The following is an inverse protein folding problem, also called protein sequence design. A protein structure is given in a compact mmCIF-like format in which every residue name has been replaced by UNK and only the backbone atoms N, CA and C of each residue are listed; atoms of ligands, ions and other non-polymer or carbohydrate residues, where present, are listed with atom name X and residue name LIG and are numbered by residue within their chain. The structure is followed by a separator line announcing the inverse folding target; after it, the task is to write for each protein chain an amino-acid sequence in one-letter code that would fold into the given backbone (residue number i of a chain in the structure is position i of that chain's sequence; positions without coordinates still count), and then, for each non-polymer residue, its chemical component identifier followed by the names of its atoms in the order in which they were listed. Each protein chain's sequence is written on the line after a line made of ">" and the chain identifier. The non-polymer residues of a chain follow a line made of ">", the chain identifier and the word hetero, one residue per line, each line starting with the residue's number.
data_IF_157126068177
#
_entry.id   IF_157126068177
#
_cell.length_a   1.000
_cell.length_b   1.000
_cell.length_c   1.000
_cell.angle_alpha   90.00
_cell.angle_beta   90.00
_cell.angle_gamma   90.00
#
_symmetry.space_group_name_H-M   'P 1'
#
loop_
_entity.id
_entity.type
_entity.pdbx_description
1 polymer ?
#
# COMPACT_ATOMS: atom_id res chain seq x y z
N UNK A 1 26.98 -5.94 10.94
CA UNK A 1 26.66 -4.55 10.95
C UNK A 1 27.53 -3.25 10.78
N UNK A 2 28.11 -2.93 9.93
CA UNK A 2 29.30 -2.33 9.60
C UNK A 2 28.68 -0.70 10.15
N UNK A 3 30.04 0.23 10.96
CA UNK A 3 29.77 1.36 10.81
C UNK A 3 29.85 2.66 9.91
N UNK A 4 29.32 3.30 9.66
CA UNK A 4 29.55 4.55 8.84
C UNK A 4 30.23 5.68 9.37
N UNK A 5 30.81 6.68 9.25
CA UNK A 5 31.05 7.92 10.41
C UNK A 5 31.75 8.82 9.00
N UNK A 6 31.05 9.98 9.40
CA UNK A 6 31.39 11.33 9.05
C UNK A 6 31.46 12.33 9.98
N UNK A 7 32.79 12.68 10.39
CA UNK A 7 33.14 14.35 11.69
C UNK A 7 32.64 13.09 12.45
N UNK A 8 31.55 13.82 13.65
CA UNK A 8 31.10 13.47 14.15
C UNK A 8 29.99 12.27 14.56
N UNK A 9 29.89 12.03 13.21
CA UNK A 9 28.00 11.63 13.54
C UNK A 9 28.53 9.92 12.72
N UNK A 10 27.95 9.32 13.72
CA UNK A 10 27.86 7.30 13.24
C UNK A 10 27.09 7.11 12.99
N UNK A 11 26.74 6.25 11.86
CA UNK A 11 25.50 5.26 11.57
C UNK A 11 26.03 4.15 11.48
N UNK A 12 25.42 3.36 12.99
CA UNK A 12 25.07 2.02 13.13
C UNK A 12 23.88 0.89 12.42
N UNK A 13 24.08 0.10 12.29
CA UNK A 13 22.69 -0.91 11.78
C UNK A 13 22.78 -0.89 10.28
N UNK A 14 23.38 -0.43 9.34
CA UNK A 14 23.49 0.40 7.75
C UNK A 14 23.78 -1.36 6.84
N UNK A 15 22.95 -1.27 5.84
CA UNK A 15 23.44 -2.24 5.11
C UNK A 15 24.66 -1.42 3.99
N UNK A 16 25.27 -2.44 3.73
CA UNK A 16 26.25 -2.07 2.25
C UNK A 16 25.87 -2.82 1.42
N UNK A 17 25.89 -2.63 0.74
CA UNK A 17 25.61 -3.32 -0.86
C UNK A 17 26.56 -3.11 -1.91
N UNK A 18 27.71 -4.07 -2.20
CA UNK A 18 28.15 -4.06 -3.39
C UNK A 18 27.35 -4.43 -4.64
N UNK A 19 27.22 -3.43 -5.36
CA UNK A 19 26.32 -3.34 -6.70
C UNK A 19 27.03 -3.31 -8.19
N UNK A 20 26.03 -3.03 -8.95
CA UNK A 20 26.87 -3.19 -10.44
C UNK A 20 25.59 -1.66 -11.01
N UNK A 21 26.18 -1.00 -11.93
CA UNK A 21 25.28 0.03 -12.54
C UNK A 21 23.92 -0.23 -12.92
N UNK A 22 24.40 -1.96 -13.78
CA UNK A 22 22.50 -1.82 -13.82
C UNK A 22 21.52 -2.17 -12.88
N UNK A 23 21.93 -2.43 -11.54
CA UNK A 23 21.27 -2.16 -10.15
C UNK A 23 20.04 -1.38 -10.62
N UNK A 24 20.78 0.09 -11.14
CA UNK A 24 19.33 1.16 -10.98
C UNK A 24 18.33 0.93 -11.36
N UNK A 25 18.24 0.17 -12.49
CA UNK A 25 17.13 -0.17 -13.46
C UNK A 25 17.05 -1.33 -13.35
N UNK A 26 17.25 -1.93 -12.54
CA UNK A 26 16.86 -3.24 -11.79
C UNK A 26 16.05 -3.21 -10.89
N UNK A 27 16.43 -2.73 -9.60
CA UNK A 27 15.44 -1.96 -8.81
C UNK A 27 14.77 -1.15 -8.77
N UNK A 28 14.77 -0.48 -9.72
CA UNK A 28 13.83 0.89 -10.27
C UNK A 28 14.32 1.77 -8.81
N UNK A 29 15.82 2.38 -9.10
CA UNK A 29 16.40 3.14 -7.74
C UNK A 29 16.05 4.57 -8.18
N UNK A 30 15.28 5.35 -7.29
CA UNK A 30 15.11 6.63 -7.42
C UNK A 30 15.97 7.97 -7.01
N UNK A 31 16.92 8.87 -7.51
CA UNK A 31 17.95 9.74 -6.81
C UNK A 31 17.58 11.42 -6.67
N UNK A 32 17.43 11.79 -5.36
CA UNK A 32 16.89 12.99 -5.48
C UNK A 32 18.13 13.63 -5.70
N UNK A 33 19.51 13.63 -5.10
CA UNK A 33 20.49 14.13 -5.01
C UNK A 33 21.47 13.25 -5.51
N UNK A 34 22.39 14.41 -6.33
CA UNK A 34 23.48 13.89 -7.84
C UNK A 34 23.19 12.82 -8.46
N UNK A 35 23.99 11.63 -8.26
CA UNK A 35 24.13 10.66 -9.69
C UNK A 35 24.27 9.10 -9.28
N UNK A 36 23.86 8.32 -9.62
CA UNK A 36 24.15 6.97 -9.56
C UNK A 36 25.92 6.67 -9.94
N UNK A 37 26.59 5.62 -9.46
CA UNK A 37 27.76 5.36 -10.80
C UNK A 37 27.97 5.02 -11.85
N UNK A 38 28.48 5.91 -12.50
CA UNK A 38 28.59 4.74 -13.94
C UNK A 38 29.45 3.95 -14.31
N UNK A 39 29.41 3.10 -15.92
CA UNK A 39 29.70 1.76 -15.84
C UNK A 39 31.43 1.75 -15.49
N UNK A 40 31.70 2.63 -16.19
CA UNK A 40 33.44 2.97 -15.93
C UNK A 40 33.72 2.76 -14.33
N UNK A 41 32.95 3.81 -13.12
CA UNK A 41 33.16 3.44 -11.70
C UNK A 41 32.80 2.89 -11.42
N UNK A 42 31.55 1.57 -12.30
CA UNK A 42 31.42 -0.14 -11.13
C UNK A 42 32.62 -0.72 -11.61
N UNK A 43 32.95 -0.55 -13.21
CA UNK A 43 33.85 -2.06 -13.68
C UNK A 43 35.55 -1.20 -12.98
N UNK A 44 35.62 -0.35 -12.67
CA UNK A 44 37.17 -0.01 -12.25
C UNK A 44 36.67 0.26 -10.25
N UNK A 45 36.12 -0.32 -10.06
CA UNK A 45 35.80 -0.23 -7.92
C UNK A 45 36.51 1.13 -8.23
N UNK A 46 35.55 2.11 -8.20
CA UNK A 46 35.58 3.94 -8.13
C UNK A 46 35.44 3.69 -6.62
N UNK A 47 36.03 4.51 -5.82
CA UNK A 47 35.46 4.85 -3.74
C UNK A 47 34.32 5.89 -3.91
N UNK A 48 33.10 5.12 -4.58
CA UNK A 48 32.40 6.59 -4.18
C UNK A 48 30.97 5.41 -4.14
N UNK A 49 29.88 6.18 -3.70
CA UNK A 49 28.82 5.36 -2.82
C UNK A 49 27.38 6.72 -3.13
N UNK A 50 26.30 5.44 -3.45
CA UNK A 50 25.02 6.13 -2.98
C UNK A 50 24.72 5.88 -2.13
N UNK A 51 23.82 6.42 -0.94
CA UNK A 51 23.11 6.63 -0.02
C UNK A 51 21.79 6.73 0.41
N UNK A 52 21.46 5.50 1.16
CA UNK A 52 19.86 5.23 1.03
C UNK A 52 19.34 6.98 2.00
N UNK A 53 18.12 7.28 2.05
CA UNK A 53 17.96 8.16 2.85
C UNK A 53 17.98 8.50 4.11
N UNK A 54 17.67 7.61 4.98
CA UNK A 54 17.67 7.67 6.63
C UNK A 54 19.66 7.57 7.15
N UNK A 55 20.06 7.10 5.97
CA UNK A 55 21.79 6.88 6.43
C UNK A 55 22.08 8.59 5.86
N UNK A 56 21.49 9.22 4.63
CA UNK A 56 21.92 10.66 4.75
C UNK A 56 21.44 11.41 5.57
N UNK A 57 20.08 11.52 5.99
CA UNK A 57 19.48 12.22 7.06
C UNK A 57 20.65 12.07 8.49
N UNK A 58 21.13 11.03 8.87
CA UNK A 58 21.61 10.10 9.95
C UNK A 58 23.28 11.34 10.23
N UNK A 59 23.99 10.98 8.98
CA UNK A 59 25.22 11.31 8.95
C UNK A 59 25.65 12.60 8.49
N UNK A 60 24.46 13.61 7.75
CA UNK A 60 24.18 14.96 7.86
C UNK A 60 22.95 15.79 7.78
N UNK A 61 22.70 16.39 8.94
CA UNK A 61 21.39 16.42 9.50
C UNK A 61 21.25 18.34 8.78
N UNK A 62 22.35 18.26 9.02
CA UNK A 62 22.33 20.14 8.24
C UNK A 62 23.63 20.33 7.07
N UNK A 63 23.64 19.17 6.04
CA UNK A 63 24.88 19.57 5.39
C UNK A 63 24.65 18.66 4.13
N UNK A 64 24.43 19.28 2.50
CA UNK A 64 24.49 18.28 1.81
C UNK A 64 25.16 17.41 1.32
N UNK A 65 24.89 16.37 1.54
CA UNK A 65 25.83 14.85 1.28
C UNK A 65 26.89 14.75 0.09
N UNK A 66 26.28 15.23 -0.99
CA UNK A 66 26.71 14.93 -2.25
C UNK A 66 27.76 15.77 -2.54
N UNK A 67 29.02 14.83 -2.79
CA UNK A 67 30.76 15.77 -3.05
C UNK A 67 31.20 15.22 -1.65
N UNK A 68 30.95 14.89 -0.09
CA UNK A 68 31.54 14.80 0.75
C UNK A 68 31.91 13.44 0.75
N UNK A 69 33.14 13.34 1.42
CA UNK A 69 33.67 11.93 1.74
C UNK A 69 33.54 11.52 3.25
N UNK A 70 32.73 10.20 3.13
CA UNK A 70 32.47 9.25 4.49
C UNK A 70 34.02 8.15 4.45
N UNK A 71 33.72 7.71 6.02
CA UNK A 71 34.57 7.01 6.39
C UNK A 71 33.70 5.19 6.50
N UNK A 72 34.00 4.30 5.56
CA UNK A 72 33.74 3.22 5.44
C UNK A 72 34.29 1.88 4.93
N UNK A 73 34.01 1.32 5.67
CA UNK A 73 34.65 -0.16 5.56
C UNK A 73 36.42 0.13 5.63
N UNK A 74 37.15 1.02 6.67
CA UNK A 74 38.18 1.56 6.18
C UNK A 74 39.06 2.22 5.45
N UNK A 75 38.06 3.15 4.48
CA UNK A 75 38.39 3.72 3.28
C UNK A 75 37.49 5.28 3.51
N UNK A 76 38.02 6.00 2.94
CA UNK A 76 37.51 7.24 2.34
C UNK A 76 36.42 7.14 1.27
N UNK A 77 34.96 7.84 1.46
CA UNK A 77 34.68 6.94 0.29
C UNK A 77 33.60 8.46 -0.37
N UNK A 78 33.95 8.39 -1.42
CA UNK A 78 32.65 10.00 -1.84
C UNK A 78 31.54 9.66 -1.95
N UNK A 79 30.60 10.35 -1.09
CA UNK A 79 29.41 10.44 -1.51
C UNK A 79 28.80 11.26 -2.76
N UNK A 80 28.19 10.31 -4.11
CA UNK A 80 27.98 10.77 -4.82
C UNK A 80 26.16 11.02 -5.47
N UNK A 81 25.43 10.47 -4.67
CA UNK A 81 24.25 10.81 -4.65
C UNK A 81 23.52 10.10 -3.41
N UNK A 82 22.01 10.31 -3.06
CA UNK A 82 21.23 10.19 -2.21
C UNK A 82 19.59 9.85 -2.91
N UNK A 83 19.49 8.35 -2.12
CA UNK A 83 18.55 8.15 -3.05
C UNK A 83 16.76 8.75 -2.71
N UNK A 84 15.99 8.95 -2.88
CA UNK A 84 14.27 8.97 -2.46
C UNK A 84 14.03 7.84 -1.40
N UNK A 85 13.73 8.41 -0.63
CA UNK A 85 12.88 7.84 0.92
C UNK A 85 11.53 7.26 0.05
N UNK A 86 11.66 6.16 0.38
CA UNK A 86 11.04 5.09 -0.44
C UNK A 86 9.76 4.45 1.05
N UNK A 87 10.55 4.84 2.38
CA UNK A 87 9.77 3.99 3.59
C UNK A 87 9.99 2.62 3.63
N UNK A 88 9.92 2.14 4.83
CA UNK A 88 10.17 0.77 5.26
C UNK A 88 8.78 -0.13 4.62
N UNK A 89 9.47 -1.10 3.65
CA UNK A 89 8.58 -1.72 3.26
C UNK A 89 8.16 -2.70 4.12
N UNK A 90 6.51 -3.04 4.52
CA UNK A 90 6.47 -3.56 5.91
C UNK A 90 6.32 -5.18 5.44
N UNK A 91 7.02 -5.70 4.39
CA UNK A 91 7.60 -7.34 4.24
C UNK A 91 8.78 -7.96 4.04
N UNK A 92 9.42 -6.59 3.91
CA UNK A 92 11.02 -6.83 3.87
C UNK A 92 11.90 -5.95 4.50
N UNK A 93 12.97 -6.76 5.36
CA UNK A 93 13.65 -6.13 6.70
C UNK A 93 15.11 -5.31 6.17
N UNK A 94 15.24 -5.02 4.38
CA UNK A 94 16.17 -4.74 3.77
C UNK A 94 15.70 -3.53 2.76
N UNK A 95 15.60 -2.01 3.66
CA UNK A 95 14.71 -0.47 2.51
C UNK A 95 16.29 -0.13 1.88
N UNK A 96 15.99 0.13 0.62
CA UNK A 96 16.90 0.76 -0.01
C UNK A 96 17.42 1.71 1.14
N UNK A 97 16.61 2.59 1.43
CA UNK A 97 16.54 4.05 2.22
C UNK A 97 17.99 3.52 3.44
N UNK A 98 18.04 2.30 3.81
CA UNK A 98 18.77 2.04 5.07
C UNK A 98 20.02 1.18 4.80
N UNK A 99 20.37 1.32 2.93
CA UNK A 99 21.21 0.61 2.43
C UNK A 99 22.46 1.80 1.85
N UNK A 100 23.73 1.49 1.78
CA UNK A 100 24.44 2.19 1.28
C UNK A 100 25.05 1.66 0.17
N UNK A 101 24.83 1.73 -1.24
CA UNK A 101 25.17 1.40 -2.24
C UNK A 101 26.99 1.76 -3.03
N UNK A 102 27.50 1.19 -3.13
CA UNK A 102 29.35 0.90 -3.65
C UNK A 102 29.43 -0.19 -4.66
N UNK A 103 30.32 0.67 -5.45
CA UNK A 103 30.69 -0.37 -6.57
C UNK A 103 30.89 -2.13 -6.53
N UNK A 104 30.54 -2.80 -6.86
CA UNK A 104 30.02 -4.37 -6.69
C UNK A 104 32.47 -4.78 -6.52
N UNK A 105 33.22 -4.13 -7.74
CA UNK A 105 34.25 -4.40 -7.04
C UNK A 105 35.34 -3.67 -6.65
N UNK A 106 34.20 -2.66 -5.90
CA UNK A 106 34.82 -1.99 -4.51
C UNK A 106 34.80 -2.58 -3.66
N UNK A 107 33.59 -3.27 -3.56
CA UNK A 107 32.95 -3.76 -2.53
C UNK A 107 33.51 -5.81 -1.89
N UNK A 108 34.39 -6.01 -3.88
CA UNK A 108 34.66 -7.18 -3.85
C UNK A 108 36.21 -7.04 -3.03
N UNK A 109 37.25 -6.14 -3.62
CA UNK A 109 37.95 -5.88 -2.64
C UNK A 109 38.40 -5.30 -1.62
N UNK A 110 37.04 -4.89 -0.66
CA UNK A 110 37.17 -4.60 0.24
C UNK A 110 36.55 -5.69 1.83
N UNK A 111 35.93 -6.53 1.14
CA UNK A 111 35.54 -7.52 2.31
C UNK A 111 35.99 -9.37 1.36
N UNK A 112 36.18 -9.94 2.45
CA UNK A 112 36.67 -11.16 2.13
C UNK A 112 35.24 -12.02 1.67
N UNK A 113 36.02 -12.37 0.37
CA UNK A 113 35.12 -13.20 -0.17
C UNK A 113 34.10 -14.49 0.45
N UNK A 114 35.11 -15.15 1.54
CA UNK A 114 34.17 -16.43 1.94
C UNK A 114 32.83 -15.90 2.81
N UNK A 115 33.12 -14.46 3.18
CA UNK A 115 31.75 -14.39 4.04
C UNK A 115 30.80 -13.50 2.93
N UNK A 116 30.81 -13.29 1.36
CA UNK A 116 30.06 -13.09 0.82
C UNK A 116 28.93 -14.25 -0.12
N UNK A 117 27.71 -13.95 -0.14
CA UNK A 117 27.08 -14.60 -0.90
C UNK A 117 26.24 -13.48 -1.99
N UNK A 118 27.21 -13.68 -3.38
CA UNK A 118 27.22 -12.94 -4.47
C UNK A 118 25.50 -13.60 -5.08
N UNK A 119 25.15 -12.56 -5.52
CA UNK A 119 23.38 -13.27 -6.09
C UNK A 119 23.94 -12.20 -6.99
N UNK A 120 23.06 -12.66 -8.19
CA UNK A 120 22.93 -12.59 -9.80
C UNK A 120 21.01 -11.83 -9.63
N UNK A 121 21.15 -10.97 -10.09
CA UNK A 121 19.56 -10.03 -10.30
C UNK A 121 19.22 -10.15 -11.75
N UNK A 122 18.45 -10.39 -12.10
CA UNK A 122 17.74 -10.27 -13.21
C UNK A 122 16.61 -10.07 -13.65
N UNK A 123 16.21 -9.29 -14.83
CA UNK A 123 14.25 -9.03 -14.98
C UNK A 123 14.22 -9.65 -16.22
N UNK A 124 12.90 -9.86 -15.88
CA UNK A 124 12.88 -10.43 -17.49
C UNK A 124 12.35 -9.76 -18.44
N UNK A 125 12.80 -9.94 -19.68
CA UNK A 125 12.37 -9.32 -20.75
C UNK A 125 10.54 -9.40 -21.14
N UNK A 126 9.77 -8.62 -21.20
CA UNK A 126 8.71 -8.07 -22.11
C UNK A 126 8.45 -9.27 -22.95
N UNK A 127 7.92 -10.29 -22.87
CA UNK A 127 7.43 -11.18 -24.42
C UNK A 127 7.70 -12.97 -23.35
N UNK A 128 8.38 -13.00 -22.31
CA UNK A 128 8.72 -14.43 -22.17
C UNK A 128 8.21 -14.84 -20.34
N UNK A 129 7.71 -15.93 -20.28
CA UNK A 129 7.10 -16.51 -18.86
C UNK A 129 8.45 -16.22 -17.83
N UNK A 130 7.84 -16.44 -17.13
CA UNK A 130 8.54 -16.51 -15.51
C UNK A 130 9.45 -18.11 -15.40
N UNK A 131 8.75 -19.31 -16.07
CA UNK A 131 9.18 -20.71 -16.14
C UNK A 131 10.07 -20.60 -16.94
N UNK A 132 9.93 -19.88 -18.27
CA UNK A 132 11.29 -20.27 -19.36
C UNK A 132 12.51 -19.36 -18.74
N UNK A 133 12.09 -18.00 -18.30
CA UNK A 133 13.06 -17.41 -17.47
C UNK A 133 14.39 -18.39 -16.74
N UNK A 134 13.43 -18.67 -15.83
CA UNK A 134 13.65 -19.51 -14.76
C UNK A 134 14.84 -21.21 -15.07
N UNK A 135 14.12 -21.54 -16.35
CA UNK A 135 14.40 -22.65 -16.91
C UNK A 135 15.78 -22.34 -17.58
N UNK A 136 16.02 -21.30 -18.04
CA UNK A 136 17.02 -20.89 -18.83
C UNK A 136 18.08 -20.30 -17.91
N UNK A 137 18.09 -19.92 -17.36
CA UNK A 137 18.74 -19.13 -16.14
C UNK A 137 19.77 -20.23 -15.38
N UNK A 138 18.33 -21.35 -15.07
CA UNK A 138 18.92 -22.55 -14.24
C UNK A 138 20.18 -23.37 -15.54
N UNK A 139 19.80 -23.67 -16.86
CA UNK A 139 20.90 -24.42 -17.74
C UNK A 139 22.02 -23.32 -17.94
N UNK A 140 21.95 -22.14 -17.88
CA UNK A 140 23.05 -21.26 -17.63
C UNK A 140 23.95 -21.13 -16.83
N UNK A 141 23.64 -21.03 -15.49
CA UNK A 141 24.39 -21.22 -14.18
C UNK A 141 24.61 -22.67 -13.84
N UNK A 142 24.08 -23.40 -14.53
CA UNK A 142 24.61 -25.34 -14.44
C UNK A 142 26.11 -24.94 -15.37
N UNK A 143 25.67 -24.51 -16.95
CA UNK A 143 26.98 -24.61 -17.50
C UNK A 143 27.76 -24.05 -17.06
N UNK A 144 27.84 -22.65 -16.69
CA UNK A 144 29.01 -21.94 -15.68
C UNK A 144 29.75 -22.34 -15.13
N UNK A 145 28.83 -22.93 -13.55
CA UNK A 145 29.19 -23.79 -12.93
C UNK A 145 30.36 -24.98 -12.87
N UNK A 146 29.49 -25.32 -14.01
CA UNK A 146 30.21 -26.91 -14.40
C UNK A 146 29.76 -27.66 -13.91
N UNK A 147 28.01 -28.04 -13.58
CA UNK A 147 28.24 -28.94 -12.73
C UNK A 147 27.12 -29.79 -13.56
N UNK A 148 27.64 -31.43 -13.46
CA UNK A 148 27.11 -32.69 -13.93
C UNK A 148 25.10 -32.52 -14.03
N UNK A 149 24.66 -32.57 -15.21
CA UNK A 149 23.36 -33.18 -15.07
C UNK A 149 22.72 -34.18 -14.11
N UNK A 150 23.58 -35.20 -13.50
CA UNK A 150 23.66 -35.68 -12.18
C UNK A 150 24.08 -35.70 -10.71
N UNK A 151 24.40 -33.95 -10.66
CA UNK A 151 24.71 -33.72 -9.35
C UNK A 151 23.65 -32.60 -9.21
N UNK A 152 23.27 -32.94 -7.97
CA UNK A 152 22.47 -31.14 -7.06
C UNK A 152 22.76 -29.82 -7.41
N UNK A 153 22.03 -28.93 -7.24
CA UNK A 153 22.51 -27.76 -7.60
C UNK A 153 22.80 -27.05 -6.42
N UNK A 154 24.63 -25.90 -6.67
CA UNK A 154 25.14 -25.12 -5.50
C UNK A 154 24.59 -23.57 -5.97
N UNK A 155 23.42 -23.35 -6.40
CA UNK A 155 22.77 -22.48 -6.18
C UNK A 155 21.35 -22.72 -6.37
N UNK A 156 20.77 -21.48 -5.53
CA UNK A 156 19.33 -21.25 -5.80
C UNK A 156 18.82 -20.16 -6.54
N UNK A 157 17.52 -20.24 -7.23
CA UNK A 157 16.96 -19.13 -7.77
C UNK A 157 15.19 -19.09 -6.89
N UNK A 158 15.20 -17.61 -6.08
CA UNK A 158 14.23 -17.29 -5.70
C UNK A 158 13.86 -15.78 -6.54
N UNK A 159 12.44 -16.33 -6.73
CA UNK A 159 11.40 -15.04 -7.08
C UNK A 159 11.14 -13.95 -6.39
N UNK A 160 11.06 -13.53 -6.87
CA UNK A 160 10.30 -11.84 -5.85
C UNK A 160 8.75 -12.34 -5.83
N UNK A 161 8.59 -12.85 -6.87
CA UNK A 161 6.65 -13.46 -6.71
C UNK A 161 6.89 -14.22 -5.58
N UNK A 162 7.95 -14.73 -5.02
CA UNK A 162 7.73 -15.80 -3.89
C UNK A 162 7.32 -15.08 -2.35
N UNK A 163 7.73 -14.22 -2.73
CA UNK A 163 7.51 -12.93 -1.09
C UNK A 163 6.35 -12.35 -1.68
N UNK A 164 5.93 -11.61 -2.53
CA UNK A 164 4.64 -10.88 -3.37
C UNK A 164 3.62 -12.24 -3.31
N UNK A 165 3.80 -13.30 -3.81
CA UNK A 165 2.81 -14.65 -3.64
C UNK A 165 2.28 -15.35 -2.00
N UNK A 166 2.75 -14.95 -1.51
CA UNK A 166 2.91 -15.34 0.12
C UNK A 166 1.55 -14.12 1.08
N UNK A 167 2.14 -12.90 0.59
CA UNK A 167 1.82 -11.72 0.97
C UNK A 167 0.54 -11.63 0.09
N UNK A 168 -0.13 -11.74 -1.35
CA UNK A 168 -0.87 -12.04 -1.68
C UNK A 168 -1.92 -12.95 -1.30
N UNK A 169 -1.65 -13.78 -0.82
CA UNK A 169 -2.82 -14.97 -0.17
C UNK A 169 -3.28 -14.27 1.06
N UNK A 170 -2.24 -13.92 1.96
CA UNK A 170 -2.62 -12.79 3.17
C UNK A 170 -3.27 -12.24 2.90
N UNK A 171 -3.18 -11.29 1.96
CA UNK A 171 -4.09 -10.41 1.76
C UNK A 171 -5.49 -10.44 1.27
N UNK A 172 -5.35 -11.82 0.12
CA UNK A 172 -7.03 -12.41 0.21
C UNK A 172 -7.69 -12.82 1.23
N UNK A 173 -6.80 -13.30 1.87
CA UNK A 173 -7.69 -14.06 3.07
C UNK A 173 -8.21 -12.65 4.38
N UNK A 174 -7.70 -11.42 4.42
CA UNK A 174 -8.17 -10.06 4.93
C UNK A 174 -8.58 -9.68 4.16
N UNK A 175 -8.78 -9.55 2.56
CA UNK A 175 -10.39 -8.96 1.93
C UNK A 175 -11.73 -9.61 1.77
N UNK A 176 -11.20 -11.07 1.93
CA UNK A 176 -12.31 -12.09 2.33
C UNK A 176 -12.93 -11.94 3.60
N UNK A 177 -11.88 -12.14 4.80
CA UNK A 177 -12.57 -11.69 5.97
C UNK A 177 -13.50 -10.42 6.10
N UNK A 178 -12.64 -9.39 5.57
CA UNK A 178 -13.47 -7.78 5.63
C UNK A 178 -14.73 -7.91 4.86
N UNK A 179 -14.36 -8.41 3.82
CA UNK A 179 -15.94 -8.52 2.33
C UNK A 179 -17.27 -9.07 3.29
N UNK A 180 -16.23 -10.19 4.25
CA UNK A 180 -17.87 -11.35 4.85
C UNK A 180 -18.14 -10.43 5.84
N UNK A 181 -17.35 -9.63 7.06
CA UNK A 181 -17.84 -9.03 7.94
C UNK A 181 -18.99 -7.58 7.40
N UNK A 182 -17.93 -6.77 6.53
CA UNK A 182 -18.54 -5.63 6.02
C UNK A 182 -20.10 -5.97 5.18
N UNK A 183 -20.59 -7.29 4.52
CA UNK A 183 -21.65 -7.77 4.15
C UNK A 183 -22.73 -7.55 5.24
N UNK A 184 -22.01 -8.60 6.18
CA UNK A 184 -23.23 -8.76 7.54
C UNK A 184 -23.70 -7.57 8.26
N UNK A 185 -22.43 -6.55 8.36
CA UNK A 185 -22.88 -5.18 9.00
C UNK A 185 -23.76 -4.30 7.84
N UNK A 186 -23.60 -4.48 6.72
CA UNK A 186 -24.56 -3.59 5.97
C UNK A 186 -26.09 -4.22 6.16
N UNK A 187 -26.25 -5.37 6.36
CA UNK A 187 -26.94 -5.99 6.56
C UNK A 187 -28.11 -5.46 7.73
N UNK A 188 -27.67 -5.66 8.89
CA UNK A 188 -27.72 -5.31 9.96
C UNK A 188 -27.72 -3.90 9.94
N UNK A 189 -27.08 -3.28 9.92
CA UNK A 189 -27.19 -2.08 9.30
C UNK A 189 -28.53 -1.20 8.44
N UNK A 190 -29.03 -1.64 7.58
CA UNK A 190 -29.84 -2.11 6.93
C UNK A 190 -31.43 -2.22 7.13
N UNK A 191 -31.15 -3.27 7.73
CA UNK A 191 -32.41 -3.60 8.72
C UNK A 191 -32.80 -2.63 9.79
N UNK A 192 -31.68 -2.43 10.41
CA UNK A 192 -31.87 -1.10 11.42
C UNK A 192 -32.79 -0.01 10.96
N UNK A 193 -31.94 0.81 9.53
CA UNK A 193 -32.20 1.91 9.33
C UNK A 193 -34.15 1.28 8.85
N UNK A 194 -34.48 0.13 8.02
CA UNK A 194 -35.54 0.22 7.59
C UNK A 194 -36.63 -0.28 8.76
N UNK A 195 -35.87 -0.64 9.93
CA UNK A 195 -37.36 -0.08 11.41
C UNK A 195 -36.90 0.70 11.94
N UNK A 196 -36.17 2.03 11.94
CA UNK A 196 -36.55 3.42 12.02
C UNK A 196 -37.03 3.84 11.28
N UNK A 197 -37.38 3.52 10.01
CA UNK A 197 -38.32 3.87 8.95
C UNK A 197 -39.52 3.75 8.82
N UNK A 198 -39.62 2.16 9.36
CA UNK A 198 -41.33 1.73 9.65
C UNK A 198 -41.95 2.54 11.16
N UNK A 199 -40.96 2.59 11.93
CA UNK A 199 -41.72 3.91 13.78
C UNK A 199 -41.51 5.17 12.89
N UNK A 200 -41.23 5.59 11.93
CA UNK A 200 -41.43 7.19 11.78
C UNK A 200 -42.32 7.56 11.05
N UNK A 201 -42.85 6.23 9.57
CA UNK A 201 -43.82 6.28 9.12
C UNK A 201 -45.03 6.26 10.09
N UNK A 202 -44.77 5.45 11.07
CA UNK A 202 -45.90 5.20 12.07
C UNK A 202 -46.30 6.38 12.94
N UNK A 203 -45.37 6.86 13.18
CA UNK A 203 -45.74 7.92 14.25
C UNK A 203 -46.15 9.27 13.59
N UNK A 204 -45.80 9.50 11.66
CA UNK A 204 -46.11 9.96 11.63
C UNK A 204 -47.47 10.16 10.39
N UNK A 205 -48.06 8.85 10.65
CA UNK A 205 -49.20 8.31 10.20
C UNK A 205 -50.36 9.38 9.67
N UNK A 206 -50.69 10.59 11.21
CA UNK A 206 -51.83 11.54 11.19
C UNK A 206 -51.39 12.82 9.80
N UNK A 207 -49.87 13.02 10.03
CA UNK A 207 -49.65 14.27 9.39
C UNK A 207 -49.65 13.28 7.80
N UNK A 208 -49.35 12.02 7.24
CA UNK A 208 -49.38 11.97 6.07
C UNK A 208 -50.80 11.78 5.64
N UNK A 209 -51.89 11.29 6.14
CA UNK A 209 -53.10 11.39 6.16
C UNK A 209 -53.98 13.17 5.98
N UNK A 210 -53.43 14.21 6.63
CA UNK A 210 -53.66 15.66 6.45
C UNK A 210 -52.65 15.53 4.81
N UNK A 211 -51.73 15.61 4.59
CA UNK A 211 -50.81 15.54 2.88
C UNK A 211 -51.60 14.84 2.18
N UNK A 212 -52.32 13.86 2.37
CA UNK A 212 -53.19 13.33 1.32
C UNK A 212 -54.34 13.53 1.08
N UNK A 213 -55.12 14.16 2.38
CA UNK A 213 -56.37 14.74 2.22
C UNK A 213 -56.51 15.91 1.71
N UNK A 214 -55.23 16.81 1.23
CA UNK A 214 -54.80 18.20 0.88
C UNK A 214 -54.23 17.87 -0.69
N UNK A 215 -54.52 16.62 -1.20
CA UNK A 215 -54.04 16.04 -2.18
C UNK A 215 -52.70 16.28 -2.65
N UNK A 216 -52.02 15.32 -2.10
CA UNK A 216 -50.26 14.89 -1.68
C UNK A 216 -50.61 13.66 -2.73
N UNK A 217 -50.00 13.42 -4.27
CA UNK A 217 -49.65 12.63 -4.53
C UNK A 217 -48.59 11.30 -4.05
N UNK A 218 -49.00 9.93 -4.42
CA UNK A 218 -48.28 8.93 -3.52
C UNK A 218 -47.03 9.17 -3.52
N UNK A 219 -46.42 9.66 -4.94
CA UNK A 219 -45.23 9.50 -5.38
C UNK A 219 -44.18 10.57 -4.35
N UNK A 220 -44.65 11.74 -4.16
CA UNK A 220 -44.69 12.85 -3.54
C UNK A 220 -44.17 12.08 -1.69
N UNK A 221 -45.33 11.85 -1.24
CA UNK A 221 -45.14 10.96 -0.32
C UNK A 221 -43.91 10.05 0.21
N UNK A 222 -44.10 8.80 -0.93
CA UNK A 222 -42.74 7.77 -1.74
C UNK A 222 -41.27 8.48 -1.46
N UNK A 223 -41.29 9.87 -2.01
CA UNK A 223 -40.06 10.41 -2.82
C UNK A 223 -39.55 10.69 -1.26
N UNK A 224 -40.35 11.60 -0.49
CA UNK A 224 -39.90 12.04 1.02
C UNK A 224 -39.14 11.55 1.58
N UNK A 225 -40.11 9.66 1.86
CA UNK A 225 -39.56 9.08 2.62
C UNK A 225 -38.35 8.39 2.29
N UNK A 226 -37.99 8.11 1.05
CA UNK A 226 -36.84 7.69 0.27
C UNK A 226 -35.53 8.77 0.57
N UNK A 227 -35.91 9.73 0.53
CA UNK A 227 -34.69 10.83 0.15
C UNK A 227 -34.58 10.53 1.77
N UNK A 228 -35.22 10.83 2.49
CA UNK A 228 -34.57 10.73 4.52
C UNK A 228 -33.83 9.57 4.58
N UNK A 229 -34.42 8.19 4.38
CA UNK A 229 -33.27 6.85 4.43
C UNK A 229 -31.92 6.95 3.89
N UNK A 230 -31.97 7.87 2.41
CA UNK A 230 -30.77 8.03 1.82
C UNK A 230 -29.75 9.00 2.22
N UNK A 231 -30.46 10.18 3.10
CA UNK A 231 -29.72 11.09 3.85
C UNK A 231 -29.25 10.31 5.14
N UNK A 232 -30.17 9.58 6.05
CA UNK A 232 -29.74 9.06 6.97
C UNK A 232 -28.23 7.79 6.36
N UNK A 233 -28.48 7.09 5.70
CA UNK A 233 -27.44 6.47 5.36
C UNK A 233 -26.28 7.17 4.85
N UNK A 234 -26.22 8.28 4.26
CA UNK A 234 -24.74 9.07 3.60
C UNK A 234 -24.55 9.86 4.97
N UNK A 235 -25.78 10.29 5.77
CA UNK A 235 -24.43 10.98 7.34
C UNK A 235 -23.98 9.77 7.89
N UNK A 236 -24.44 8.32 7.91
CA UNK A 236 -23.88 6.97 8.67
C UNK A 236 -22.63 7.20 7.66
N UNK A 237 -22.69 6.76 6.49
CA UNK A 237 -21.31 6.57 5.41
C UNK A 237 -20.38 7.91 5.89
N UNK A 238 -20.44 8.71 5.87
CA UNK A 238 -20.20 10.51 5.67
C UNK A 238 -19.33 10.11 7.34
N UNK A 239 -19.80 9.27 8.49
CA UNK A 239 -19.55 9.58 9.55
C UNK A 239 -18.45 8.21 9.54
N UNK A 240 -18.72 6.94 9.07
CA UNK A 240 -17.84 6.15 8.90
C UNK A 240 -16.48 6.16 7.72
N UNK A 241 -16.20 6.99 7.03
CA UNK A 241 -15.40 7.63 6.19
C UNK A 241 -14.67 8.74 7.20
N UNK A 242 -15.20 9.72 7.65
CA UNK A 242 -14.35 9.94 8.87
C UNK A 242 -13.87 9.16 9.52
N UNK A 243 -14.27 8.34 10.29
CA UNK A 243 -13.67 7.54 11.30
C UNK A 243 -12.53 6.60 11.03
N UNK A 244 -12.77 6.10 9.30
CA UNK A 244 -11.44 5.96 8.74
C UNK A 244 -10.26 6.54 8.58
N UNK A 245 -10.59 7.59 7.93
CA UNK A 245 -9.92 8.37 7.62
C UNK A 245 -8.66 8.88 9.51
N UNK A 246 -9.84 8.90 9.87
CA UNK A 246 -9.09 9.46 11.42
C UNK A 246 -8.30 8.27 11.84
N UNK A 247 -8.41 6.82 11.31
CA UNK A 247 -7.84 5.82 12.06
C UNK A 247 -6.70 6.06 11.55
N UNK A 248 -6.59 5.99 9.88
CA UNK A 248 -5.53 6.29 9.13
C UNK A 248 -4.60 7.14 9.37
N UNK A 249 -5.04 8.32 9.26
CA UNK A 249 -4.20 9.47 10.02
C UNK A 249 -3.31 9.08 11.40
N UNK A 250 -3.73 8.50 12.57
CA UNK A 250 -3.01 7.76 13.66
C UNK A 250 -2.02 6.89 13.49
N UNK A 251 -2.31 5.60 12.43
CA UNK A 251 -1.49 4.66 12.10
C UNK A 251 -0.11 5.38 10.89
N UNK A 252 -0.37 6.54 10.35
CA UNK A 252 0.26 7.15 9.59
C UNK A 252 1.50 7.53 11.10
N UNK A 253 0.87 8.38 11.90
CA UNK A 253 1.75 9.53 12.67
C UNK A 253 2.93 8.07 13.70
N UNK A 254 1.95 7.42 14.02
CA UNK A 254 2.19 6.11 14.47
C UNK A 254 3.75 5.10 13.46
N UNK A 255 3.63 4.86 12.68
CA UNK A 255 4.33 3.89 12.01
C UNK A 255 5.20 4.40 10.70
N UNK A 256 5.20 5.69 9.96
CA UNK A 256 5.39 6.45 9.30
C UNK A 256 5.08 5.90 8.23
N UNK A 257 4.26 5.00 7.97
CA UNK A 257 3.34 4.54 6.32
C UNK A 257 2.60 5.58 6.36
N UNK A 258 2.53 5.77 5.34
CA UNK A 258 1.43 6.84 4.36
C UNK A 258 0.48 5.85 3.98
N UNK A 259 -1.13 5.96 5.09
CA UNK A 259 -1.96 5.23 4.15
C UNK A 259 -3.50 5.99 3.47
N UNK A 260 -3.41 5.77 2.41
CA UNK A 260 -4.13 7.03 1.29
C UNK A 260 -5.00 6.46 0.76
N UNK A 261 -6.21 7.29 1.29
CA UNK A 261 -7.91 7.05 1.64
C UNK A 261 -7.83 7.74 0.01
N UNK A 262 -8.14 6.87 -0.85
CA UNK A 262 -8.27 6.79 -2.41
C UNK A 262 -9.85 7.49 -2.47
N UNK A 263 -10.03 8.44 -3.85
CA UNK A 263 -10.98 8.81 -4.56
C UNK A 263 -12.10 7.72 -4.72
N UNK A 264 -11.89 6.77 -5.12
CA UNK A 264 -12.27 5.53 -5.56
C UNK A 264 -13.29 4.91 -4.50
N UNK A 265 -12.21 5.06 -3.31
CA UNK A 265 -12.80 4.21 -1.81
C UNK A 265 -14.34 5.19 -1.69
N UNK A 266 -14.03 6.90 -1.73
CA UNK A 266 -14.90 7.79 -1.24
C UNK A 266 -16.31 7.22 -2.33
N UNK A 267 -16.01 7.76 -3.59
CA UNK A 267 -17.20 7.28 -4.66
C UNK A 267 -17.60 5.78 -4.16
N UNK A 268 -17.38 4.92 -4.29
CA UNK A 268 -17.83 3.76 -3.84
C UNK A 268 -18.57 3.88 -2.42
N UNK A 269 -18.12 4.32 -0.96
CA UNK A 269 -19.07 4.53 -0.21
C UNK A 269 -20.22 5.01 -0.35
N UNK A 270 -20.03 6.01 -0.87
CA UNK A 270 -21.56 6.98 -1.14
C UNK A 270 -22.37 6.13 -2.15
N UNK A 271 -21.75 5.50 -3.12
CA UNK A 271 -22.88 4.97 -3.84
C UNK A 271 -23.46 3.86 -3.20
N UNK A 272 -22.48 3.17 -2.44
CA UNK A 272 -23.15 1.93 -1.79
C UNK A 272 -23.82 2.57 -0.49
N UNK A 273 -23.45 3.28 0.15
CA UNK A 273 -24.89 4.33 1.22
C UNK A 273 -26.14 4.81 0.30
N UNK A 274 -26.24 5.25 -0.98
CA UNK A 274 -26.70 5.76 -1.48
C UNK A 274 -27.87 4.34 -1.75
N UNK A 275 -27.23 3.84 -2.46
CA UNK A 275 -27.87 2.11 -2.25
C UNK A 275 -29.03 1.23 -1.22
N UNK A 276 -27.98 1.28 -0.46
CA UNK A 276 -28.44 0.83 1.27
C UNK A 276 -29.95 1.70 1.71
N UNK A 277 -29.35 2.80 1.36
CA UNK A 277 -30.45 4.04 1.92
C UNK A 277 -31.47 3.61 1.46
N UNK A 278 -31.73 3.29 -0.35
CA UNK A 278 -33.11 3.46 -1.10
C UNK A 278 -33.64 1.79 -0.93
N UNK A 279 -33.01 1.03 -0.85
CA UNK A 279 -32.82 -0.54 -0.51
C UNK A 279 -33.98 -0.61 0.88
N UNK A 280 -33.09 -0.03 1.45
CA UNK A 280 -33.76 0.20 3.17
C UNK A 280 -35.47 0.08 3.47
N UNK A 281 -35.28 1.71 2.64
CA UNK A 281 -36.40 2.88 2.79
C UNK A 281 -37.67 2.85 1.87
N UNK A 282 -37.35 1.69 0.73
CA UNK A 282 -38.30 1.29 -0.49
C UNK A 282 -39.75 1.04 0.22
N UNK A 283 -39.48 -0.55 1.42
CA UNK A 283 -40.44 -0.81 1.58
C UNK A 283 -41.43 0.17 2.86
N UNK A 284 -40.71 0.87 3.51
CA UNK A 284 -41.75 1.56 4.38
C UNK A 284 -42.00 2.63 3.85
N UNK A 285 -41.38 3.22 3.22
CA UNK A 285 -42.07 4.28 1.96
C UNK A 285 -42.73 3.84 1.17
N UNK A 286 -43.20 2.94 0.81
CA UNK A 286 -44.47 2.29 -0.29
C UNK A 286 -45.54 2.06 0.99
N UNK A 287 -45.25 2.08 1.91
CA UNK A 287 -46.34 1.25 3.06
C UNK A 287 -46.74 2.56 3.32
N UNK A 288 -45.93 3.81 3.62
CA UNK A 288 -46.53 5.09 4.12
C UNK A 288 -47.37 6.02 2.59
N UNK A 289 -46.62 5.44 1.55
CA UNK A 289 -47.59 6.49 0.36
C UNK A 289 -48.83 5.54 -0.27
N UNK A 290 -49.30 4.73 0.24
CA UNK A 290 -50.36 4.15 0.28
C UNK A 290 -51.86 3.86 1.29
N UNK A 291 -51.13 4.61 2.79
CA UNK A 291 -52.29 4.50 3.95
C UNK A 291 -53.20 5.42 2.72
N UNK A 292 -54.38 5.23 3.51
CA UNK A 292 -55.72 5.82 3.28
C UNK A 292 -55.77 6.89 4.36
N UNK A 293 -56.13 8.22 3.29
CA UNK A 293 -56.23 9.76 4.10
C UNK A 293 -57.45 9.32 5.57
N UNK A 294 -58.51 8.42 5.32
CA UNK A 294 -59.33 8.41 6.24
C UNK A 294 -58.79 7.89 7.51
N UNK A 295 -58.44 6.65 7.13
CA UNK A 295 -58.22 5.53 8.00
C UNK A 295 -56.25 6.40 8.95
N UNK A 296 -55.92 7.16 8.41
CA UNK A 296 -54.71 7.74 8.78
C UNK A 296 -55.04 8.77 9.54
N UNK A 297 -55.86 9.69 9.18
CA UNK A 297 -56.42 10.91 10.13
C UNK A 297 -56.80 10.18 11.50
N UNK A 298 -57.61 8.87 11.49
CA UNK A 298 -58.41 8.45 12.93
C UNK A 298 -57.52 8.10 13.80
N UNK A 299 -56.26 7.37 12.99
CA UNK A 299 -55.22 6.64 13.58
C UNK A 299 -54.62 7.53 15.00
N UNK A 300 -55.06 7.64 16.39
CA UNK A 300 -54.38 8.40 17.28
C UNK A 300 -53.17 7.61 17.67
#
# INVERSE_FOLDING_TARGET
>A
TRTINYKKNSAQGWTVNGATYENLYIQNLNIVNGRYFAESESRGGALVTVLGANIAEGLFPNEEPVGKYISMLGRKIQVIGVLKKEGNGVLINTSPDDTAFIPFELARNLVNYDNFSPSIAMVIKSGYTLAEAESEAKTLMRSIRRISPQREENFSITQTTMITGASDQLFAIINLAGLSIGIFSILVGGFGIANIMFVSVKERTHIIGIQKALGAKNFFILSQFLIESIVLCLLGGGIGLFVVYFLAFIVQLATGVAIVVSLKMVILTVSLSTFIGLISGIVPALMASRLDPVEAIRSK
#
